data_IF_038279839250
#
_entry.id   IF_038279839250
#
_cell.length_a   1.000
_cell.length_b   1.000
_cell.length_c   1.000
_cell.angle_alpha   90.00
_cell.angle_beta   90.00
_cell.angle_gamma   90.00
#
_symmetry.space_group_name_H-M   'P 1'
#
loop_
_entity.id
_entity.type
_entity.pdbx_description
1 polymer ?
#
# COMPACT_ATOMS: atom_id res chain seq x y z
N UNK A 1 -10.74 11.51 -11.31
CA UNK A 1 -11.34 9.59 -10.04
C UNK A 1 -10.72 9.61 -11.15
N UNK A 2 -9.67 8.03 -11.18
CA UNK A 2 -9.29 6.82 -12.68
C UNK A 2 -10.14 5.54 -12.07
N UNK A 3 -10.88 5.11 -13.25
CA UNK A 3 -11.32 4.14 -13.37
C UNK A 3 -10.80 2.99 -13.82
N UNK A 4 -10.30 1.93 -13.51
CA UNK A 4 -9.61 0.91 -13.94
C UNK A 4 -10.45 -0.44 -14.00
N UNK A 5 -10.81 -0.85 -15.53
CA UNK A 5 -11.51 -2.45 -15.39
C UNK A 5 -10.41 -3.53 -14.91
N UNK A 6 -11.14 -4.34 -14.01
CA UNK A 6 -10.40 -5.47 -13.16
C UNK A 6 -9.93 -6.46 -14.33
N UNK A 7 -10.46 -6.45 -15.73
CA UNK A 7 -9.78 -7.27 -16.93
C UNK A 7 -8.64 -6.73 -17.18
N UNK A 8 -8.21 -5.41 -17.12
CA UNK A 8 -7.34 -4.67 -17.94
C UNK A 8 -5.66 -6.02 -17.29
N UNK A 9 -4.74 -5.65 -18.50
CA UNK A 9 -3.94 -6.19 -17.56
C UNK A 9 -2.94 -5.26 -16.94
N UNK A 10 -1.75 -5.44 -15.58
CA UNK A 10 -1.51 -4.40 -14.84
C UNK A 10 -0.79 -3.59 -16.10
N UNK A 11 0.33 -3.96 -16.77
CA UNK A 11 1.05 -3.25 -17.82
C UNK A 11 -0.02 -2.14 -18.63
N UNK A 12 -1.11 -2.34 -18.49
CA UNK A 12 -1.75 -1.01 -19.19
C UNK A 12 -1.91 -0.06 -18.21
N UNK A 13 -2.22 -0.47 -16.81
CA UNK A 13 -2.30 0.54 -15.79
C UNK A 13 -1.11 1.50 -15.99
N UNK A 14 0.17 0.58 -15.74
CA UNK A 14 1.76 1.32 -15.99
C UNK A 14 1.38 1.86 -16.93
N UNK A 15 1.16 1.59 -18.52
CA UNK A 15 1.24 2.25 -19.95
C UNK A 15 -0.07 4.02 -19.97
N UNK A 16 -1.23 3.89 -18.60
CA UNK A 16 -1.58 4.54 -18.38
C UNK A 16 -1.14 5.95 -17.49
N UNK A 17 -1.72 7.29 -18.29
CA UNK A 17 -0.68 8.40 -18.04
C UNK A 17 -0.91 8.94 -16.86
N UNK A 18 -2.25 8.48 -15.95
CA UNK A 18 -3.27 8.97 -14.92
C UNK A 18 -2.44 8.10 -13.89
N UNK A 19 -1.42 6.98 -13.69
CA UNK A 19 -1.53 6.45 -12.95
C UNK A 19 -0.24 6.59 -11.72
N UNK A 20 -0.79 7.09 -10.37
CA UNK A 20 -0.19 7.54 -9.78
C UNK A 20 1.13 6.93 -9.20
N UNK A 21 2.01 7.75 -8.72
CA UNK A 21 3.44 7.82 -8.91
C UNK A 21 3.65 6.22 -8.09
N UNK A 22 3.05 5.96 -6.68
CA UNK A 22 3.15 5.14 -5.75
C UNK A 22 2.34 3.58 -6.47
N UNK A 23 2.04 3.70 -7.33
CA UNK A 23 1.33 2.28 -7.96
C UNK A 23 2.46 2.33 -9.35
N UNK A 24 2.70 2.80 -10.08
CA UNK A 24 3.89 2.89 -10.89
C UNK A 24 4.93 1.96 -10.03
N UNK A 25 5.62 3.08 -9.14
CA UNK A 25 6.79 2.18 -8.50
C UNK A 25 6.83 0.67 -7.93
N UNK A 26 5.76 0.58 -7.54
CA UNK A 26 5.23 -1.20 -7.49
C UNK A 26 4.92 -1.83 -8.58
N UNK A 27 4.99 -1.07 -9.54
CA UNK A 27 4.88 -2.18 -10.64
C UNK A 27 6.20 -2.31 -11.69
N UNK A 28 6.87 -1.33 -11.46
CA UNK A 28 8.36 -1.21 -12.24
C UNK A 28 9.72 -1.78 -12.05
N UNK A 29 9.50 -1.88 -10.28
CA UNK A 29 10.64 -2.80 -9.33
C UNK A 29 10.49 -4.07 -9.47
N UNK A 30 9.49 -4.71 -8.45
CA UNK A 30 9.42 -6.31 -8.62
C UNK A 30 8.73 -6.94 -9.22
N UNK A 31 8.08 -6.89 -10.48
CA UNK A 31 7.14 -7.64 -11.59
C UNK A 31 7.80 -7.52 -12.89
N UNK A 32 8.34 -8.01 -14.01
CA UNK A 32 8.56 -8.39 -14.96
C UNK A 32 7.84 -8.14 -15.78
N UNK A 33 8.49 -7.28 -17.22
CA UNK A 33 7.43 -6.85 -17.98
C UNK A 33 6.54 -8.27 -18.45
N UNK A 34 6.62 -9.52 -18.86
CA UNK A 34 5.95 -10.49 -19.48
C UNK A 34 5.35 -10.67 -18.02
N UNK A 35 5.15 -10.81 -16.38
CA UNK A 35 4.05 -10.96 -15.80
C UNK A 35 3.43 -10.15 -15.44
N UNK A 36 3.55 -8.51 -15.92
CA UNK A 36 2.52 -7.48 -16.01
C UNK A 36 1.58 -7.90 -17.23
N UNK A 37 2.22 -8.23 -18.33
CA UNK A 37 1.07 -8.53 -19.42
C UNK A 37 0.13 -9.79 -18.94
N UNK A 38 0.41 -10.99 -18.43
CA UNK A 38 -0.33 -11.90 -17.81
C UNK A 38 -0.90 -11.71 -16.88
N UNK A 39 -0.59 -10.85 -15.94
CA UNK A 39 -1.55 -10.49 -14.64
C UNK A 39 -2.77 -9.60 -15.26
N UNK A 40 -3.77 -9.94 -14.49
CA UNK A 40 -4.78 -8.94 -15.12
C UNK A 40 -5.44 -8.55 -13.65
N UNK A 41 -5.59 -7.21 -13.14
CA UNK A 41 -6.06 -6.39 -12.09
C UNK A 41 -6.69 -7.51 -11.22
N UNK A 42 -7.88 -8.08 -11.96
CA UNK A 42 -8.55 -9.27 -10.94
C UNK A 42 -7.91 -10.34 -10.58
N UNK A 43 -6.99 -10.65 -11.39
CA UNK A 43 -5.45 -11.88 -10.86
C UNK A 43 -4.66 -11.72 -10.23
N UNK A 44 -4.36 -10.00 -9.95
CA UNK A 44 -3.63 -9.73 -8.33
C UNK A 44 -4.27 -9.57 -7.79
N UNK A 45 -5.98 -9.11 -7.61
CA UNK A 45 -6.27 -8.66 -6.07
C UNK A 45 -7.19 -10.31 -6.00
N UNK A 46 -7.28 -11.41 -6.43
CA UNK A 46 -7.88 -12.42 -6.20
C UNK A 46 -6.68 -13.30 -5.87
N UNK A 47 -5.34 -12.98 -6.15
CA UNK A 47 -4.50 -13.92 -5.86
C UNK A 47 -3.28 -12.92 -5.98
N UNK A 48 -3.03 -12.26 -4.94
CA UNK A 48 -2.71 -11.29 -3.79
C UNK A 48 -0.83 -11.75 -3.96
N UNK A 49 -0.57 -13.13 -4.47
CA UNK A 49 1.39 -13.21 -4.26
C UNK A 49 1.18 -12.80 -6.02
N UNK A 50 0.57 -12.48 -7.07
CA UNK A 50 0.69 -11.97 -8.35
C UNK A 50 1.50 -10.84 -8.06
N UNK A 51 0.73 -9.64 -7.42
CA UNK A 51 1.27 -8.34 -7.06
C UNK A 51 1.60 -7.77 -5.90
N UNK A 52 1.81 -8.31 -4.32
CA UNK A 52 1.55 -8.15 -2.96
C UNK A 52 1.62 -7.10 -3.30
N UNK A 53 2.77 -6.29 -3.42
CA UNK A 53 3.46 -5.06 -2.98
C UNK A 53 2.16 -3.73 -3.99
N UNK A 54 1.86 -4.05 -5.01
CA UNK A 54 0.62 -3.26 -5.94
C UNK A 54 -0.63 -3.55 -5.13
N UNK A 55 -1.35 -4.38 -4.64
CA UNK A 55 -2.06 -4.83 -3.57
C UNK A 55 -2.55 -4.10 -2.35
N UNK A 56 -0.87 -4.31 -2.07
CA UNK A 56 -0.44 -3.63 -1.16
C UNK A 56 -0.57 -2.19 -0.55
N UNK A 57 -0.51 -1.55 -2.04
CA UNK A 57 -0.33 -0.07 -2.61
C UNK A 57 -1.88 0.31 -2.41
N UNK A 58 -2.89 -0.65 -2.91
CA UNK A 58 -3.94 -0.27 -3.40
C UNK A 58 -5.07 -0.41 -1.59
N UNK A 59 -4.47 -0.99 -1.42
CA UNK A 59 -5.04 -1.05 0.35
C UNK A 59 -4.84 0.05 1.02
N UNK A 60 -3.55 0.95 0.50
CA UNK A 60 -3.02 1.97 1.58
C UNK A 60 -3.18 3.34 1.01
N UNK A 61 -3.52 3.45 -0.30
CA UNK A 61 -4.65 4.22 -0.90
C UNK A 61 -6.16 4.27 -0.54
N UNK A 62 -6.47 3.39 0.06
CA UNK A 62 -7.92 3.07 -0.24
C UNK A 62 -8.93 3.00 -1.17
N UNK A 63 -8.30 2.32 -2.14
CA UNK A 63 -9.39 2.53 -3.28
C UNK A 63 -10.92 1.69 -2.81
N UNK A 64 -11.53 2.66 -3.38
CA UNK A 64 -13.21 1.85 -3.69
C UNK A 64 -13.68 0.89 -4.57
N UNK A 65 -14.03 0.09 -4.39
CA UNK A 65 -14.15 -1.33 -5.44
C UNK A 65 -15.81 -1.06 -5.91
N UNK A 66 -16.38 -1.31 -7.14
CA UNK A 66 -17.45 -1.45 -7.70
C UNK A 66 -17.77 -3.30 -7.96
N UNK A 67 -18.87 -3.49 -7.38
CA UNK A 67 -18.92 -5.27 -7.21
C UNK A 67 -20.41 -5.55 -7.94
N UNK A 68 -20.83 -6.50 -8.84
CA UNK A 68 -22.14 -6.84 -9.37
C UNK A 68 -23.23 -7.47 -7.59
N UNK A 69 -23.57 -7.17 -7.66
CA UNK A 69 -24.42 -7.25 -6.41
C UNK A 69 -26.39 -7.74 -6.81
N UNK A 70 -26.77 -8.42 -5.97
CA UNK A 70 -27.85 -8.58 -6.24
C UNK A 70 -29.36 -7.63 -6.22
N UNK A 71 -28.80 -6.55 -6.98
CA UNK A 71 -30.02 -5.64 -6.42
C UNK A 71 -29.13 -4.51 -7.76
N UNK A 72 -28.48 -4.47 -8.31
CA UNK A 72 -27.37 -3.64 -9.28
C UNK A 72 -26.00 -3.29 -8.37
N UNK A 73 -25.09 -2.61 -9.10
CA UNK A 73 -23.65 -2.23 -8.54
C UNK A 73 -23.58 -1.48 -7.39
N UNK A 74 -22.74 -1.95 -6.22
CA UNK A 74 -22.45 -1.88 -4.96
C UNK A 74 -20.76 -1.26 -4.97
N UNK A 75 -20.70 -0.51 -4.19
CA UNK A 75 -19.69 0.45 -3.84
C UNK A 75 -19.18 0.10 -2.80
N UNK A 76 -18.10 -0.41 -2.65
CA UNK A 76 -17.07 -0.68 -1.27
C UNK A 76 -15.95 -0.41 -0.86
N UNK A 77 -15.39 -0.56 0.38
CA UNK A 77 -14.07 -0.55 0.12
C UNK A 77 -12.89 -1.54 -0.17
N UNK A 78 -11.87 -1.52 -1.07
CA UNK A 78 -11.29 -2.87 -1.07
C UNK A 78 -10.61 -3.69 0.16
N UNK A 79 -10.80 -4.88 -0.01
CA UNK A 79 -10.56 -5.86 0.99
C UNK A 79 -9.86 -6.82 0.11
N UNK A 80 -8.69 -7.49 0.70
CA UNK A 80 -8.01 -8.43 0.26
C UNK A 80 -8.22 -9.33 1.50
N UNK A 81 -8.90 -11.65 0.56
CA UNK A 81 -9.27 -12.17 1.76
C UNK A 81 -9.75 -13.04 0.31
N UNK A 82 -9.97 -14.28 1.20
CA UNK A 82 -10.52 -15.62 0.97
C UNK A 82 -12.16 -15.17 0.18
N UNK A 83 -12.48 -14.42 1.06
CA UNK A 83 -13.70 -13.73 1.19
C UNK A 83 -14.14 -12.59 0.74
N UNK A 84 -12.86 -11.87 -0.37
CA UNK A 84 -13.15 -10.47 -0.81
C UNK A 84 -14.40 -10.99 -2.42
N UNK A 85 -15.06 -10.22 -2.37
CA UNK A 85 -15.56 -9.90 -3.44
C UNK A 85 -15.28 -10.06 -4.91
N UNK A 86 -15.30 -10.20 -5.95
CA UNK A 86 -14.54 -9.99 -7.10
C UNK A 86 -15.31 -8.74 -7.70
N UNK A 87 -13.98 -7.58 -7.88
CA UNK A 87 -14.67 -6.59 -8.44
C UNK A 87 -14.67 -6.46 -9.91
N UNK A 88 -15.38 -5.29 -10.40
CA UNK A 88 -15.82 -5.33 -11.70
C UNK A 88 -14.97 -3.50 -12.59
N UNK A 89 -14.92 -2.58 -11.17
CA UNK A 89 -14.30 -1.88 -11.40
C UNK A 89 -13.92 -0.96 -10.40
N UNK A 90 -12.16 -0.89 -10.01
CA UNK A 90 -11.71 -0.65 -9.46
C UNK A 90 -11.45 1.39 -9.51
N UNK A 91 -12.12 1.68 -8.15
CA UNK A 91 -11.90 3.53 -8.50
C UNK A 91 -10.90 3.86 -7.62
N UNK A 92 -10.14 4.44 -8.33
CA UNK A 92 -8.82 5.13 -7.59
C UNK A 92 -9.49 6.90 -7.02
N UNK A 93 -9.34 7.43 -6.16
CA UNK A 93 -9.56 8.47 -5.40
C UNK A 93 -8.32 9.27 -6.28
N UNK A 94 -8.83 10.38 -6.83
CA UNK A 94 -7.97 10.92 -7.63
C UNK A 94 -7.12 12.35 -6.40
N UNK A 95 -6.24 11.91 -5.91
CA UNK A 95 -5.57 12.41 -4.95
C UNK A 95 -3.98 11.65 -4.30
N UNK A 96 -2.72 11.90 -5.91
CA UNK A 96 -1.67 11.68 -5.96
C UNK A 96 -0.99 12.65 -6.48
N UNK A 97 -1.26 14.08 -6.35
CA UNK A 97 -1.08 14.99 -7.40
C UNK A 97 0.07 15.91 -6.15
N UNK A 98 1.30 16.59 -5.92
CA UNK A 98 1.64 17.03 -4.79
C UNK A 98 0.64 18.82 -5.22
N UNK A 99 0.87 18.98 -3.68
CA UNK A 99 0.00 20.65 -3.46
C UNK A 99 0.98 21.45 -4.22
N UNK A 100 0.01 21.93 -5.14
CA UNK A 100 0.07 23.06 -6.21
C UNK A 100 -0.15 24.83 -4.90
N UNK A 101 0.95 24.94 -4.85
CA UNK A 101 1.13 26.13 -4.11
C UNK A 101 0.68 25.96 -2.67
N UNK A 102 1.63 26.09 -1.58
CA UNK A 102 0.92 26.72 -0.43
C UNK A 102 0.01 26.22 0.88
N UNK A 103 -0.50 25.09 0.79
CA UNK A 103 -1.48 24.53 1.61
C UNK A 103 -0.47 23.44 2.13
N UNK A 104 -0.29 24.01 3.45
CA UNK A 104 0.42 22.50 4.36
C UNK A 104 -0.19 21.35 4.49
N UNK A 105 -1.19 21.37 3.78
CA UNK A 105 -1.54 19.73 3.66
C UNK A 105 -1.46 18.91 2.64
N UNK A 106 -1.63 17.26 2.47
CA UNK A 106 -1.65 16.88 1.55
C UNK A 106 -1.29 15.08 1.79
N UNK A 107 -1.68 14.47 0.49
CA UNK A 107 -1.11 13.26 0.77
C UNK A 107 0.49 12.55 0.49
N UNK A 108 0.80 11.93 1.23
CA UNK A 108 2.69 11.57 1.45
C UNK A 108 2.32 9.79 1.52
N UNK A 109 3.49 9.48 0.91
CA UNK A 109 3.31 7.77 0.74
C UNK A 109 4.93 7.32 0.75
N UNK A 110 4.93 6.22 1.22
CA UNK A 110 6.58 5.39 1.41
C UNK A 110 6.24 4.02 1.45
N UNK A 111 7.13 3.36 1.13
CA UNK A 111 7.60 2.14 0.78
C UNK A 111 9.22 1.65 1.65
N UNK A 112 9.37 0.26 1.89
CA UNK A 112 10.16 -0.42 2.07
C UNK A 112 10.19 -1.47 2.14
N UNK A 113 10.70 -2.22 1.63
CA UNK A 113 10.56 -3.91 1.28
C UNK A 113 12.81 -4.77 1.76
N UNK A 114 12.18 -5.72 2.12
CA UNK A 114 13.70 -6.41 2.31
C UNK A 114 13.12 -7.62 1.26
N UNK A 115 14.15 -7.80 0.51
CA UNK A 115 14.21 -9.12 -0.84
C UNK A 115 15.65 -9.96 -0.57
N UNK A 116 15.57 -11.30 -0.89
CA UNK A 116 16.67 -11.56 -0.87
C UNK A 116 17.80 -11.39 -2.33
N UNK A 117 17.23 -10.81 -3.48
CA UNK A 117 17.53 -10.14 -4.65
C UNK A 117 16.39 -9.18 -4.93
N UNK A 118 16.81 -8.41 -5.73
CA UNK A 118 16.11 -7.34 -6.49
C UNK A 118 14.79 -7.91 -6.93
N UNK A 119 14.69 -9.28 -7.58
CA UNK A 119 13.44 -9.16 -8.20
C UNK A 119 12.89 -10.87 -7.35
N UNK A 120 13.33 -10.80 -6.54
CA UNK A 120 12.32 -12.14 -5.44
C UNK A 120 11.66 -11.33 -4.92
N UNK A 121 10.32 -11.89 -4.49
CA UNK A 121 9.25 -11.69 -3.98
C UNK A 121 9.92 -11.28 -2.52
N UNK A 122 9.34 -10.27 -1.53
CA UNK A 122 9.87 -9.73 -0.55
C UNK A 122 9.39 -10.78 0.59
N UNK A 123 10.58 -10.57 1.12
CA UNK A 123 10.17 -11.58 2.72
C UNK A 123 9.05 -10.34 3.24
N UNK A 124 9.64 -9.48 3.72
CA UNK A 124 8.18 -8.31 3.94
C UNK A 124 8.49 -7.15 3.25
N UNK A 125 7.45 -6.51 3.09
CA UNK A 125 7.24 -4.97 2.34
C UNK A 125 6.57 -4.51 2.99
N UNK A 126 6.69 -2.82 3.27
CA UNK A 126 5.55 -2.11 3.77
C UNK A 126 4.89 -1.02 3.19
N UNK A 127 3.80 -0.88 2.61
CA UNK A 127 3.72 0.54 2.07
C UNK A 127 2.54 1.53 3.01
N UNK A 128 2.90 2.70 3.25
CA UNK A 128 2.51 3.67 4.20
C UNK A 128 2.18 4.98 2.96
N UNK A 129 0.86 5.11 3.19
CA UNK A 129 0.19 6.59 3.08
C UNK A 129 -0.64 7.00 4.34
N UNK A 130 -0.18 8.25 4.41
CA UNK A 130 -0.55 8.83 4.81
C UNK A 130 -1.14 10.49 4.53
N UNK A 131 -1.79 11.44 5.19
CA UNK A 131 -2.96 12.50 4.80
C UNK A 131 -1.90 13.41 5.74
N UNK A 132 -1.60 14.27 5.96
CA UNK A 132 -1.14 15.01 6.91
C UNK A 132 -1.66 16.73 6.34
N UNK A 133 -1.69 17.35 7.38
CA UNK A 133 -2.24 19.26 7.60
C UNK A 133 -1.03 19.52 8.50
N UNK A 134 -0.27 20.79 7.94
CA UNK A 134 0.97 21.07 8.74
C UNK A 134 1.60 19.80 8.69
N UNK A 135 1.89 19.54 10.17
CA UNK A 135 2.88 18.34 10.84
C UNK A 135 1.93 17.45 11.07
N UNK A 136 0.28 17.22 11.24
CA UNK A 136 -0.33 17.06 12.19
C UNK A 136 -1.03 15.57 11.12
N UNK A 137 -0.61 14.43 11.33
CA UNK A 137 -1.83 13.69 10.61
C UNK A 137 -2.94 13.54 10.70
N UNK A 138 -3.36 13.47 9.59
CA UNK A 138 -5.09 13.48 9.45
C UNK A 138 -5.88 11.63 9.28
N UNK A 139 -4.88 11.41 8.46
CA UNK A 139 -5.25 9.90 8.67
C UNK A 139 -4.31 8.82 8.10
N UNK A 140 -3.62 7.59 8.80
CA UNK A 140 -2.53 6.99 7.88
C UNK A 140 -3.31 5.56 7.73
N UNK A 141 -2.73 5.11 7.00
CA UNK A 141 -2.94 3.94 6.13
C UNK A 141 -1.22 3.21 6.07
N UNK A 142 -1.01 1.81 7.09
CA UNK A 142 -0.26 1.28 6.98
C UNK A 142 -0.26 -0.41 6.28
N UNK A 143 0.40 -0.77 5.41
CA UNK A 143 -0.78 -2.19 4.62
C UNK A 143 1.19 -2.94 4.70
N UNK A 144 1.25 -3.98 5.25
CA UNK A 144 2.31 -4.79 5.28
C UNK A 144 2.35 -5.90 3.95
N UNK A 145 2.97 -7.10 3.61
CA UNK A 145 2.93 -7.92 2.71
C UNK A 145 3.72 -8.99 3.61
N UNK A 146 3.94 -10.27 3.65
CA UNK A 146 4.65 -11.53 4.08
C UNK A 146 4.82 -11.32 5.56
N UNK A 147 3.60 -10.91 6.69
CA UNK A 147 3.45 -10.91 7.81
C UNK A 147 2.07 -11.67 7.59
N UNK A 148 1.29 -11.49 6.66
CA UNK A 148 0.50 -12.67 6.70
C UNK A 148 0.16 -13.50 5.46
N UNK A 149 -0.91 -14.14 5.14
CA UNK A 149 -1.03 -15.16 3.66
C UNK A 149 -1.27 -14.12 2.75
N UNK A 150 -2.11 -12.75 2.88
CA UNK A 150 -2.21 -11.59 2.04
C UNK A 150 -1.61 -10.27 2.77
N UNK A 151 -1.50 -9.37 1.42
CA UNK A 151 -1.37 -8.02 2.08
C UNK A 151 -2.35 -7.52 3.51
N UNK A 152 -2.08 -7.29 4.54
CA UNK A 152 -3.42 -6.62 5.93
C UNK A 152 -2.67 -5.31 6.20
N UNK A 153 -4.07 -4.38 6.59
CA UNK A 153 -4.04 -3.49 6.52
C UNK A 153 -3.58 -3.10 8.23
N UNK A 154 -2.93 -2.58 9.04
CA UNK A 154 -3.16 -2.48 10.47
C UNK A 154 -3.95 -1.20 10.77
N UNK A 155 -4.50 -1.26 11.43
CA UNK A 155 -5.44 -0.48 11.77
C UNK A 155 -4.85 0.18 12.74
N UNK A 156 -4.45 -0.60 14.44
CA UNK A 156 -4.53 -0.28 15.85
C UNK A 156 -2.83 0.72 15.82
N UNK A 157 -1.50 0.66 14.72
CA UNK A 157 -0.95 0.95 14.80
C UNK A 157 -1.09 2.50 14.27
N UNK A 158 -1.99 2.55 13.11
CA UNK A 158 -1.84 3.54 12.87
C UNK A 158 -2.73 4.54 13.09
N UNK A 159 -3.89 4.21 13.94
CA UNK A 159 -5.01 4.69 14.89
C UNK A 159 -3.93 6.25 15.65
N UNK A 160 -2.94 5.08 16.19
CA UNK A 160 -1.48 6.11 16.83
C UNK A 160 -1.03 7.43 16.54
N UNK A 161 -1.07 7.85 15.05
CA UNK A 161 -0.38 8.72 14.42
C UNK A 161 -1.47 9.41 14.19
N UNK A 162 -2.70 9.72 14.15
CA UNK A 162 -3.96 10.24 13.89
C UNK A 162 -3.69 11.49 15.07
N UNK A 163 -4.06 12.54 14.47
CA UNK A 163 -4.10 13.94 15.64
C UNK A 163 -2.47 14.06 16.50
N UNK A 164 -1.61 13.50 15.54
CA UNK A 164 -0.09 13.75 16.42
C UNK A 164 0.42 14.35 15.06
N UNK A 165 1.74 15.12 15.31
CA UNK A 165 2.97 15.27 14.57
C UNK A 165 3.53 13.87 13.74
N UNK A 166 3.55 14.10 12.34
CA UNK A 166 4.54 12.85 11.97
C UNK A 166 6.28 12.83 12.14
N UNK A 167 6.48 13.14 13.48
CA UNK A 167 7.61 13.40 13.79
C UNK A 167 8.55 11.39 13.81
N UNK A 168 10.09 11.73 14.50
CA UNK A 168 10.49 10.32 14.68
C UNK A 168 9.99 9.69 15.72
N UNK A 169 9.82 10.43 16.93
CA UNK A 169 9.80 9.75 17.82
C UNK A 169 7.87 9.31 17.43
N UNK A 170 6.70 9.54 17.13
CA UNK A 170 5.54 9.38 16.98
C UNK A 170 5.85 8.00 15.52
N UNK A 171 6.03 8.23 14.81
CA UNK A 171 7.19 7.38 14.02
C UNK A 171 7.37 5.60 14.78
N UNK A 172 8.55 6.15 15.41
CA UNK A 172 9.46 4.69 16.39
C UNK A 172 8.05 4.56 17.12
N UNK A 173 7.09 4.63 17.82
CA UNK A 173 6.18 4.29 18.53
C UNK A 173 5.03 4.03 17.98
N UNK A 174 4.95 4.25 16.57
CA UNK A 174 3.61 3.19 15.54
C UNK A 174 4.58 2.12 15.17
N UNK A 175 5.46 2.04 14.67
CA UNK A 175 6.95 0.81 14.58
C UNK A 175 7.13 -0.23 15.07
N UNK A 176 7.18 0.15 16.65
CA UNK A 176 6.64 -0.44 17.54
C UNK A 176 5.32 -1.28 17.95
N UNK A 177 4.62 -0.63 17.52
CA UNK A 177 3.26 -1.14 17.83
C UNK A 177 3.01 -1.94 16.73
N UNK A 178 3.70 -1.96 15.80
CA UNK A 178 3.10 -2.87 14.52
C UNK A 178 3.82 -4.16 14.49
N UNK A 179 4.97 -4.01 15.01
CA UNK A 179 6.22 -5.17 15.70
C UNK A 179 5.35 -6.12 16.61
N UNK A 180 4.52 -5.48 17.80
CA UNK A 180 3.75 -5.97 18.57
C UNK A 180 2.28 -6.18 18.02
N UNK A 181 1.62 -6.51 17.03
CA UNK A 181 0.65 -6.60 16.38
C UNK A 181 0.32 -7.79 15.29
N UNK A 182 2.03 -8.08 14.68
CA UNK A 182 2.05 -8.82 13.63
C UNK A 182 2.50 -10.28 13.85
N UNK A 183 1.87 -11.29 13.42
CA UNK A 183 1.90 -12.48 13.74
C UNK A 183 2.31 -13.46 12.22
N UNK A 184 3.53 -12.99 12.17
CA UNK A 184 3.44 -13.50 10.56
C UNK A 184 4.41 -15.55 10.96
N UNK A 185 4.28 -16.26 10.02
CA UNK A 185 4.73 -17.51 9.82
C UNK A 185 6.15 -17.80 9.68
N UNK A 186 7.05 -18.23 10.01
CA UNK A 186 8.58 -18.49 9.29
C UNK A 186 8.17 -19.41 8.57
N UNK A 187 8.93 -19.27 7.21
CA UNK A 187 9.33 -20.17 6.28
C UNK A 187 11.02 -20.13 5.43
N UNK A 188 11.30 -20.31 4.16
CA UNK A 188 12.46 -20.59 3.92
C UNK A 188 13.59 -19.51 3.39
N UNK A 189 12.42 -17.95 3.50
CA UNK A 189 12.99 -17.31 3.63
C UNK A 189 13.37 -16.23 4.77
N UNK A 190 12.53 -16.58 5.93
CA UNK A 190 12.70 -15.85 7.39
C UNK A 190 11.96 -16.55 8.46
N UNK A 191 12.77 -16.54 9.47
CA UNK A 191 11.93 -17.22 10.50
C UNK A 191 10.71 -16.01 11.35
N UNK A 192 10.20 -16.27 11.66
CA UNK A 192 8.92 -15.60 12.27
C UNK A 192 9.40 -14.44 13.32
N UNK A 193 10.51 -14.56 13.48
CA UNK A 193 11.17 -13.25 14.63
C UNK A 193 11.51 -11.93 13.82
N UNK A 194 12.30 -12.75 12.62
CA UNK A 194 13.25 -11.86 11.76
C UNK A 194 11.88 -11.46 11.04
N UNK A 195 10.67 -12.16 10.64
CA UNK A 195 9.55 -11.03 9.80
C UNK A 195 8.89 -9.83 11.00
N UNK A 196 8.86 -10.50 12.08
CA UNK A 196 8.33 -9.69 13.05
C UNK A 196 8.96 -8.23 13.51
N UNK A 197 10.56 -8.39 13.39
CA UNK A 197 11.32 -7.47 13.55
C UNK A 197 11.40 -6.52 12.46
N UNK A 198 11.23 -7.00 11.24
CA UNK A 198 11.48 -6.71 9.83
C UNK A 198 10.13 -5.46 10.03
N UNK A 199 8.97 -5.48 10.17
CA UNK A 199 7.54 -5.36 9.90
C UNK A 199 7.85 -3.82 10.83
N UNK A 200 8.75 -3.93 12.24
CA UNK A 200 8.96 -2.48 12.66
C UNK A 200 9.94 -2.06 12.00
N UNK A 201 10.94 -2.19 11.42
CA UNK A 201 12.03 -1.57 11.09
C UNK A 201 11.42 -0.78 9.84
N UNK A 202 10.91 -1.73 8.88
CA UNK A 202 10.21 -1.10 7.59
C UNK A 202 8.97 0.06 7.66
N UNK A 203 8.27 -0.16 8.73
CA UNK A 203 7.15 0.77 8.82
C UNK A 203 7.14 1.62 9.40
N UNK A 204 8.84 1.97 10.15
CA UNK A 204 9.82 2.97 10.43
C UNK A 204 10.25 3.80 9.29
N UNK A 205 10.73 3.07 8.49
CA UNK A 205 11.58 3.68 7.05
C UNK A 205 10.27 4.14 6.09
N UNK A 206 9.30 3.22 6.05
CA UNK A 206 8.33 3.52 4.85
C UNK A 206 7.65 4.65 5.69
N UNK A 207 7.33 5.16 7.21
CA UNK A 207 6.77 6.49 7.17
C UNK A 207 7.77 7.83 7.58
N UNK A 208 8.99 7.16 7.50
CA UNK A 208 9.90 8.30 8.05
C UNK A 208 10.30 8.73 5.96
N UNK A 209 10.02 7.90 4.77
CA UNK A 209 10.13 8.85 3.70
C UNK A 209 9.00 9.81 3.80
N UNK A 210 7.75 9.19 4.14
CA UNK A 210 6.14 10.13 4.00
C UNK A 210 6.88 11.21 5.23
N UNK A 211 7.85 12.03 6.09
CA UNK A 211 7.89 12.48 7.04
C UNK A 211 8.93 13.67 6.14
N UNK A 212 9.38 12.79 5.17
CA UNK A 212 10.85 13.20 4.46
C UNK A 212 10.15 13.99 3.02
N UNK A 213 8.89 13.79 2.71
CA UNK A 213 8.36 14.86 1.49
C UNK A 213 7.58 15.58 1.96
N UNK A 214 8.39 16.56 2.16
CA UNK A 214 8.52 17.71 2.50
C UNK A 214 8.15 18.52 0.85
N UNK A 215 7.08 20.02 0.67
CA UNK A 215 6.50 20.34 -0.37
C UNK A 215 7.29 20.67 -0.90
N UNK A 216 8.00 19.78 -2.24
CA UNK A 216 8.71 20.43 -2.92
C UNK A 216 8.45 21.70 -3.64
N UNK A 217 9.00 23.08 -3.20
CA UNK A 217 9.11 24.41 -3.67
C UNK A 217 10.07 24.14 -4.83
N UNK A 218 9.92 24.22 -6.24
CA UNK A 218 10.32 24.47 -7.48
C UNK A 218 9.45 25.02 -8.45
#
# INVERSE_FOLDING_TARGET
MWNIDTNAPLQSILDNPECPPLLRRTLTGPISWQTRNETSVQKALTSPRAAPQWVAALLAMGVTITVEGDAGPEEMPLTVGAESPSPHILRIPPLFLPPMGGDEGGWRWGEARVTRTPADEPIVAVVAVVEVNGDVVRQARVVLTGVWPEPVRLAQATEQLVGRPLDEDNIRAAAEAVEKEVAPRGDFRGSEEYRRAMAGVLTRRALGQCSQQEASDE
#
